data_IF_337914867989
#
_entry.id   IF_337914867989
#
_cell.length_a   1.000
_cell.length_b   1.000
_cell.length_c   1.000
_cell.angle_alpha   90.00
_cell.angle_beta   90.00
_cell.angle_gamma   90.00
#
_symmetry.space_group_name_H-M   'P 1'
#
loop_
_entity.id
_entity.type
_entity.pdbx_description
1 polymer ?
#
# COMPACT_ATOMS: atom_id res chain seq x y z
N UNK A 1 18.33 -11.76 23.31
CA UNK A 1 17.42 -12.12 22.50
C UNK A 1 16.87 -13.44 22.92
N UNK A 2 15.30 -13.65 22.70
CA UNK A 2 14.84 -15.27 23.51
C UNK A 2 14.12 -15.53 21.71
N UNK A 3 14.15 -16.74 21.66
CA UNK A 3 13.26 -17.87 20.65
C UNK A 3 12.25 -18.30 21.39
N UNK A 4 10.84 -19.07 20.72
CA UNK A 4 10.31 -19.71 21.46
C UNK A 4 9.23 -19.86 19.77
N UNK A 5 9.27 -20.69 20.13
CA UNK A 5 8.80 -21.67 18.61
C UNK A 5 7.58 -22.11 19.01
N UNK A 6 6.19 -21.65 18.46
CA UNK A 6 4.77 -21.44 18.68
C UNK A 6 4.28 -22.76 17.86
N UNK A 7 4.80 -22.86 16.72
CA UNK A 7 4.63 -24.30 15.70
C UNK A 7 5.29 -24.64 14.96
N UNK A 8 5.30 -25.97 14.22
CA UNK A 8 5.97 -25.60 12.78
C UNK A 8 6.42 -25.05 11.91
N UNK A 9 5.58 -24.08 11.71
CA UNK A 9 5.06 -23.01 10.65
C UNK A 9 5.33 -21.66 11.20
N UNK A 10 5.24 -21.43 13.10
CA UNK A 10 5.40 -19.95 13.17
C UNK A 10 6.29 -19.84 14.08
N UNK A 11 7.18 -18.92 14.32
CA UNK A 11 8.51 -18.72 14.80
C UNK A 11 8.20 -17.04 16.00
N UNK A 12 8.35 -17.15 16.56
CA UNK A 12 8.11 -16.11 18.04
C UNK A 12 9.49 -15.16 18.29
N UNK A 13 9.90 -14.90 18.16
CA UNK A 13 10.76 -13.81 18.64
C UNK A 13 10.54 -12.73 19.79
N UNK A 14 11.27 -12.58 21.01
CA UNK A 14 11.90 -11.39 21.85
C UNK A 14 13.08 -10.75 21.68
N UNK A 15 13.34 -9.59 21.59
CA UNK A 15 14.45 -8.76 21.09
C UNK A 15 14.35 -7.68 22.37
N UNK A 16 14.94 -7.34 23.25
CA UNK A 16 14.71 -6.37 24.28
C UNK A 16 15.56 -5.34 23.42
N UNK A 17 14.93 -3.56 23.43
CA UNK A 17 15.62 -2.76 23.34
C UNK A 17 16.93 -2.36 23.41
N UNK A 18 17.86 -3.04 24.53
CA UNK A 18 19.21 -3.17 24.66
C UNK A 18 19.93 -3.78 23.27
N UNK A 19 19.40 -4.68 22.80
CA UNK A 19 19.95 -5.67 22.01
C UNK A 19 19.80 -5.16 20.49
N UNK A 20 18.59 -4.36 20.03
CA UNK A 20 18.55 -3.58 19.49
C UNK A 20 19.40 -2.31 19.29
N UNK A 21 19.26 -1.52 19.64
CA UNK A 21 20.57 -0.77 20.34
C UNK A 21 22.10 -1.48 19.92
N UNK A 22 22.23 -1.99 20.72
CA UNK A 22 23.59 -2.84 20.65
C UNK A 22 23.97 -3.38 19.22
N UNK A 23 22.91 -3.97 17.94
CA UNK A 23 22.73 -4.35 17.03
C UNK A 23 23.35 -2.99 15.90
N UNK A 24 22.81 -1.92 16.62
CA UNK A 24 22.93 -0.57 15.51
C UNK A 24 21.79 -0.19 15.13
N UNK A 25 20.24 -0.30 15.75
CA UNK A 25 19.33 -0.13 15.09
C UNK A 25 18.36 0.76 15.85
N UNK A 26 17.99 2.06 15.76
CA UNK A 26 16.80 2.62 16.91
C UNK A 26 15.73 2.30 16.88
N UNK A 27 14.94 2.64 18.00
CA UNK A 27 13.63 2.31 18.07
C UNK A 27 12.36 2.47 17.17
N UNK A 28 12.61 3.56 16.47
CA UNK A 28 12.10 4.20 15.27
C UNK A 28 12.43 3.64 14.39
N UNK A 29 13.53 3.77 13.71
CA UNK A 29 14.00 3.04 12.51
C UNK A 29 13.50 1.31 11.96
N UNK A 30 13.17 0.72 12.96
CA UNK A 30 12.45 -0.28 12.94
C UNK A 30 10.79 -0.20 12.46
N UNK A 31 10.69 0.91 12.49
CA UNK A 31 8.83 0.98 12.18
C UNK A 31 8.75 1.91 10.94
N UNK A 32 9.91 2.80 10.76
CA UNK A 32 9.56 3.64 9.55
C UNK A 32 10.26 3.54 8.76
N UNK A 33 11.57 2.78 8.54
CA UNK A 33 12.64 2.28 7.63
C UNK A 33 12.27 0.74 7.31
N UNK A 34 11.74 0.33 5.96
CA UNK A 34 11.45 -0.73 5.77
C UNK A 34 12.69 -1.77 5.37
N UNK A 35 13.44 -0.93 4.94
CA UNK A 35 14.92 -1.61 4.67
C UNK A 35 15.85 -2.20 6.12
N UNK A 36 15.59 -1.44 6.83
CA UNK A 36 16.45 -1.14 8.03
C UNK A 36 15.87 -2.72 8.95
N UNK A 37 14.01 -2.28 8.55
CA UNK A 37 13.51 -3.75 9.54
C UNK A 37 14.14 -4.79 8.49
N UNK A 38 13.63 -5.41 7.75
CA UNK A 38 14.29 -6.25 6.61
C UNK A 38 15.50 -6.92 6.83
N UNK A 39 16.54 -5.78 7.31
CA UNK A 39 18.07 -6.44 7.75
C UNK A 39 17.72 -6.67 9.28
N UNK A 40 17.36 -6.09 9.80
CA UNK A 40 17.28 -6.92 11.22
C UNK A 40 16.27 -8.25 11.28
N UNK A 41 15.04 -8.50 10.45
CA UNK A 41 14.60 -10.36 10.51
C UNK A 41 15.52 -11.25 9.71
N UNK A 42 15.89 -10.74 8.76
CA UNK A 42 17.06 -11.16 8.05
C UNK A 42 18.48 -11.66 9.28
N UNK A 43 19.17 -10.67 9.86
CA UNK A 43 19.69 -11.24 10.94
C UNK A 43 19.17 -12.23 11.87
N UNK A 44 17.90 -11.73 12.12
CA UNK A 44 17.81 -12.63 13.25
C UNK A 44 16.99 -14.26 13.12
N UNK A 45 16.35 -14.35 11.55
CA UNK A 45 16.24 -15.49 10.88
C UNK A 45 17.76 -16.57 10.55
N UNK A 46 18.80 -15.58 10.62
CA UNK A 46 20.32 -16.13 10.23
C UNK A 46 20.65 -17.03 11.35
N UNK A 47 20.15 -16.28 12.56
CA UNK A 47 20.77 -16.53 13.73
C UNK A 47 20.10 -18.35 14.02
N UNK A 48 18.69 -18.33 13.77
CA UNK A 48 18.02 -19.51 13.96
C UNK A 48 18.38 -20.46 12.71
N UNK A 49 19.30 -20.09 11.80
CA UNK A 49 19.49 -21.12 10.77
C UNK A 49 20.70 -21.97 11.38
N UNK A 50 21.24 -21.92 12.63
CA UNK A 50 22.27 -22.75 12.98
C UNK A 50 21.61 -23.50 13.67
N UNK A 51 20.23 -23.55 14.67
CA UNK A 51 19.94 -24.95 15.67
C UNK A 51 18.79 -25.99 14.93
N UNK A 52 17.67 -25.31 13.93
CA UNK A 52 16.66 -26.22 13.43
C UNK A 52 16.43 -25.51 11.77
N UNK A 53 15.95 -27.28 11.52
CA UNK A 53 15.66 -26.91 10.20
C UNK A 53 14.46 -26.38 8.99
N UNK A 54 14.31 -25.08 9.86
CA UNK A 54 13.71 -23.88 9.01
C UNK A 54 14.52 -23.40 7.96
N UNK A 55 13.99 -24.04 6.89
CA UNK A 55 14.32 -23.80 5.64
C UNK A 55 13.29 -22.29 5.13
N UNK A 56 13.76 -20.98 5.13
CA UNK A 56 13.22 -20.32 4.78
C UNK A 56 13.03 -20.36 3.28
N UNK A 57 12.07 -21.06 2.69
CA UNK A 57 11.48 -21.34 1.13
C UNK A 57 10.25 -20.96 0.96
N UNK A 58 9.50 -19.70 0.52
CA UNK A 58 8.36 -19.42 0.24
C UNK A 58 8.14 -17.61 1.23
N UNK A 59 6.78 -17.02 1.09
CA UNK A 59 6.38 -15.82 1.76
C UNK A 59 6.17 -15.85 3.16
N UNK A 60 7.03 -15.42 3.89
CA UNK A 60 6.68 -14.70 5.11
C UNK A 60 5.71 -14.22 5.64
N UNK A 61 4.68 -14.23 6.83
CA UNK A 61 4.14 -13.06 7.38
C UNK A 61 4.99 -12.99 9.10
N UNK A 62 4.95 -11.85 9.03
CA UNK A 62 5.73 -10.79 9.86
C UNK A 62 5.00 -10.25 10.53
N UNK A 63 4.80 -10.02 12.24
CA UNK A 63 3.65 -9.88 12.87
C UNK A 63 4.55 -8.88 14.19
N UNK A 64 4.76 -7.99 14.03
CA UNK A 64 5.29 -6.92 15.25
C UNK A 64 4.82 -6.56 16.49
N UNK A 65 5.19 -6.79 17.55
CA UNK A 65 4.40 -5.82 18.77
C UNK A 65 5.81 -5.20 19.53
N UNK A 66 5.11 -3.41 19.78
CA UNK A 66 5.67 -3.33 20.77
C UNK A 66 5.51 -3.27 22.50
N UNK A 67 6.49 -3.86 23.06
CA UNK A 67 6.22 -4.17 24.64
C UNK A 67 7.09 -3.07 25.58
N UNK A 68 7.00 -2.89 26.58
CA UNK A 68 7.79 -1.93 27.33
C UNK A 68 9.29 -2.25 27.71
N UNK A 69 9.59 -3.20 27.07
CA UNK A 69 10.83 -3.51 27.36
C UNK A 69 12.02 -3.86 26.15
N UNK A 70 10.85 -4.20 24.99
CA UNK A 70 11.29 -4.58 23.72
C UNK A 70 10.51 -4.85 22.77
N UNK A 71 10.95 -5.53 21.79
CA UNK A 71 9.93 -6.04 20.56
C UNK A 71 9.63 -7.18 20.60
N UNK A 72 8.64 -7.75 20.34
CA UNK A 72 8.11 -9.35 20.49
C UNK A 72 7.69 -9.73 18.59
N UNK A 73 8.26 -10.77 17.76
CA UNK A 73 8.12 -10.98 16.21
C UNK A 73 7.48 -12.09 16.26
N UNK A 74 6.55 -12.23 15.71
CA UNK A 74 5.70 -13.67 15.24
C UNK A 74 6.15 -13.39 13.98
N UNK A 75 6.53 -14.40 13.12
CA UNK A 75 7.26 -15.16 11.69
C UNK A 75 6.59 -16.25 11.66
N UNK A 76 5.91 -16.55 10.21
CA UNK A 76 4.83 -17.19 10.22
C UNK A 76 4.52 -17.62 8.65
N UNK A 77 5.04 -18.62 8.20
CA UNK A 77 5.69 -19.23 7.13
C UNK A 77 4.10 -19.28 6.96
N UNK A 78 4.13 -19.04 5.15
CA UNK A 78 2.36 -18.97 4.27
C UNK A 78 2.62 -20.40 3.57
N UNK A 79 2.12 -21.08 3.83
CA UNK A 79 1.63 -22.43 2.95
C UNK A 79 0.97 -22.62 1.85
N UNK A 80 1.89 -22.66 0.86
CA UNK A 80 0.98 -22.95 -0.43
C UNK A 80 -0.82 -23.88 -0.60
N UNK A 81 -1.42 -23.58 -0.97
CA UNK A 81 -2.97 -24.50 -0.87
C UNK A 81 -2.79 -25.38 -1.97
N UNK A 82 -3.29 -26.69 -1.84
CA UNK A 82 -3.07 -28.04 -2.23
C UNK A 82 -3.36 -28.00 -3.73
N UNK A 83 -3.93 -27.02 -3.91
CA UNK A 83 -4.09 -26.11 -5.77
C UNK A 83 -3.09 -25.16 -6.71
N UNK A 84 -2.20 -24.73 -5.69
CA UNK A 84 -0.59 -23.82 -6.25
C UNK A 84 -1.30 -22.84 -6.44
N UNK A 85 -2.34 -22.14 -6.47
CA UNK A 85 -2.87 -20.98 -6.62
C UNK A 85 -2.94 -19.89 -5.24
N UNK A 86 -2.78 -20.35 -4.65
CA UNK A 86 -3.25 -19.79 -3.01
C UNK A 86 -2.61 -19.51 -1.79
N UNK A 87 -1.90 -18.21 -1.29
CA UNK A 87 -1.34 -18.81 0.32
C UNK A 87 -2.10 -19.03 1.10
N UNK A 88 -1.77 -19.46 1.94
CA UNK A 88 -2.92 -19.89 3.08
C UNK A 88 -2.22 -19.46 4.06
N UNK A 89 -2.54 -18.78 5.44
CA UNK A 89 -1.80 -18.98 6.56
C UNK A 89 -2.58 -19.66 7.64
N UNK A 90 -1.68 -20.69 8.17
CA UNK A 90 -2.21 -21.83 9.07
C UNK A 90 -3.05 -21.42 10.79
N UNK A 91 -3.32 -20.16 10.18
CA UNK A 91 -4.35 -19.74 11.54
C UNK A 91 -5.82 -19.86 10.98
N UNK A 92 -6.45 -20.11 12.33
CA UNK A 92 -8.32 -20.69 12.53
C UNK A 92 -8.74 -18.66 12.04
N UNK A 93 -9.80 -18.50 11.05
CA UNK A 93 -10.09 -17.39 10.22
C UNK A 93 -10.89 -16.74 11.32
N UNK A 94 -11.16 -17.61 12.75
CA UNK A 94 -11.69 -17.46 14.12
C UNK A 94 -11.19 -16.78 14.81
N UNK A 95 -9.55 -16.37 14.78
CA UNK A 95 -8.55 -15.39 15.99
C UNK A 95 -7.97 -14.89 14.60
N UNK A 96 -8.13 -14.74 13.68
CA UNK A 96 -7.78 -13.20 12.98
C UNK A 96 -8.68 -11.81 13.61
N UNK A 97 -9.69 -12.31 14.31
CA UNK A 97 -10.57 -11.50 14.08
C UNK A 97 -10.47 -10.86 15.68
N UNK A 98 -9.29 -11.51 16.88
CA UNK A 98 -8.91 -11.16 17.94
C UNK A 98 -7.80 -10.13 18.09
N UNK A 99 -6.96 -10.08 17.02
CA UNK A 99 -5.94 -9.08 16.26
C UNK A 99 -5.99 -7.77 16.51
N UNK A 100 -6.36 -6.59 17.14
CA UNK A 100 -6.22 -5.32 16.65
C UNK A 100 -5.12 -4.49 15.84
N UNK A 101 -6.16 -5.48 14.59
CA UNK A 101 -5.06 -4.57 13.55
C UNK A 101 -6.09 -3.66 13.10
N UNK A 102 -5.59 -2.27 12.90
CA UNK A 102 -6.15 -1.42 11.65
C UNK A 102 -6.79 -2.02 10.70
N UNK A 103 -8.61 -1.31 10.11
CA UNK A 103 -8.66 -2.44 9.14
C UNK A 103 -8.35 -1.88 8.38
N UNK A 104 -7.60 -0.44 7.55
CA UNK A 104 -6.39 -0.59 6.84
C UNK A 104 -5.77 -1.80 6.08
N UNK A 105 -5.47 -2.05 7.51
CA UNK A 105 -4.19 -4.15 7.38
C UNK A 105 -4.67 -4.69 7.32
N UNK A 106 -6.36 -5.14 7.03
CA UNK A 106 -7.03 -6.59 7.32
C UNK A 106 -6.91 -6.51 5.61
N UNK A 107 -7.46 -5.25 4.97
CA UNK A 107 -7.84 -4.67 3.30
C UNK A 107 -7.10 -5.06 2.65
N UNK A 108 -5.24 -4.75 2.90
CA UNK A 108 -4.36 -4.78 1.99
C UNK A 108 -4.05 -6.23 2.09
N UNK A 109 -4.21 -7.21 3.08
CA UNK A 109 -3.89 -8.85 3.55
C UNK A 109 -5.57 -9.29 2.45
N UNK A 110 -6.47 -8.77 2.61
CA UNK A 110 -7.27 -9.77 1.27
C UNK A 110 -6.79 -9.25 0.33
N UNK A 111 -6.96 -7.98 -0.44
CA UNK A 111 -6.07 -8.26 -1.52
C UNK A 111 -4.92 -9.15 -1.61
N UNK A 112 -4.21 -9.00 -1.27
CA UNK A 112 -2.61 -9.70 -1.52
C UNK A 112 -2.83 -11.12 -1.68
N UNK A 113 -4.08 -11.67 -1.08
CA UNK A 113 -3.95 -13.31 -0.55
C UNK A 113 -4.92 -13.57 -1.23
N UNK A 114 -6.25 -13.50 -1.81
CA UNK A 114 -7.18 -13.57 -2.12
C UNK A 114 -7.84 -12.74 -4.28
N UNK A 115 -6.92 -13.31 -5.08
CA UNK A 115 -7.18 -12.18 -6.38
C UNK A 115 -7.93 -13.15 -7.08
N UNK A 116 -9.12 -13.94 -6.53
CA UNK A 116 -10.31 -14.37 -7.52
C UNK A 116 -11.58 -14.12 -6.40
N UNK A 117 -11.61 -13.50 -5.54
CA UNK A 117 -12.84 -12.69 -4.77
C UNK A 117 -13.56 -11.84 -5.92
N UNK A 118 -14.04 -11.59 -7.05
CA UNK A 118 -14.76 -10.99 -7.48
C UNK A 118 -16.37 -11.01 -6.88
N UNK A 119 -16.51 -11.51 -5.21
CA UNK A 119 -17.44 -11.53 -4.83
C UNK A 119 -17.55 -11.84 -3.32
N UNK A 120 -16.56 -11.04 -2.91
CA UNK A 120 -17.17 -10.05 -1.51
C UNK A 120 -17.50 -8.97 -1.66
N UNK A 121 -18.56 -8.48 -1.53
CA UNK A 121 -19.91 -7.62 -1.08
C UNK A 121 -19.21 -7.21 0.29
N UNK A 122 -18.28 -6.53 0.44
CA UNK A 122 -17.57 -5.13 1.52
C UNK A 122 -17.80 -4.47 1.23
N UNK A 123 -18.56 -3.18 1.67
CA UNK A 123 -19.22 -2.46 1.24
C UNK A 123 -18.67 -1.42 1.94
N UNK A 124 -17.21 -0.91 1.34
CA UNK A 124 -16.40 0.18 1.69
C UNK A 124 -16.69 0.88 0.49
N UNK A 125 -17.07 2.23 0.86
CA UNK A 125 -17.53 2.91 -0.39
C UNK A 125 -16.43 3.78 -0.44
N UNK A 126 -15.36 3.50 -1.12
CA UNK A 126 -13.90 3.73 -1.48
C UNK A 126 -13.82 4.58 -2.97
N UNK A 127 -13.94 5.45 -2.48
CA UNK A 127 -14.13 6.55 -3.75
C UNK A 127 -13.02 6.44 -4.78
N UNK A 128 -12.63 5.65 -6.15
CA UNK A 128 -11.23 5.55 -6.60
C UNK A 128 -10.62 6.80 -7.25
N UNK A 129 -9.43 6.53 -6.85
CA UNK A 129 -8.88 8.31 -7.31
C UNK A 129 -7.21 7.81 -7.70
N UNK A 130 -6.89 9.07 -8.60
CA UNK A 130 -5.67 8.62 -9.04
C UNK A 130 -4.66 9.56 -9.78
N UNK A 131 -3.38 9.38 -9.49
CA UNK A 131 -3.28 10.77 -9.60
C UNK A 131 -2.11 10.62 -11.03
N UNK A 132 -2.01 11.72 -11.58
CA UNK A 132 -1.05 11.31 -13.05
C UNK A 132 -0.24 12.52 -13.34
N UNK A 133 0.94 11.67 -13.67
CA UNK A 133 1.72 13.04 -14.12
C UNK A 133 1.95 13.50 -15.20
N UNK A 134 2.19 14.97 -15.98
CA UNK A 134 2.57 15.48 -16.82
C UNK A 134 3.98 16.16 -17.26
N UNK A 135 4.73 16.10 -18.32
CA UNK A 135 5.57 16.81 -18.11
C UNK A 135 5.55 18.53 -18.93
N UNK A 136 4.50 18.43 -19.41
CA UNK A 136 4.32 19.73 -19.76
C UNK A 136 2.89 20.42 -19.88
N UNK A 137 2.70 21.63 -19.41
CA UNK A 137 1.37 21.94 -19.32
C UNK A 137 0.42 21.83 -20.38
N UNK A 138 1.01 22.10 -21.74
CA UNK A 138 -0.20 21.86 -22.77
C UNK A 138 -0.82 20.76 -23.04
N UNK A 139 -0.09 19.58 -22.58
CA UNK A 139 -0.90 18.22 -22.21
C UNK A 139 -2.14 18.44 -22.12
N UNK A 140 -2.14 19.05 -20.73
CA UNK A 140 -3.13 19.27 -19.46
C UNK A 140 -4.25 20.09 -20.14
N UNK A 141 -3.27 20.99 -21.14
CA UNK A 141 -4.49 21.76 -21.78
C UNK A 141 -5.44 21.41 -22.96
N UNK A 142 -4.15 20.25 -23.80
CA UNK A 142 -5.15 19.34 -25.05
C UNK A 142 -6.02 18.22 -23.89
N UNK A 143 -5.80 17.49 -22.64
CA UNK A 143 -6.48 17.19 -22.22
C UNK A 143 -7.77 17.49 -21.54
N UNK A 144 -8.20 19.15 -21.58
CA UNK A 144 -8.96 19.74 -21.11
C UNK A 144 -9.96 20.01 -22.58
N UNK A 145 -9.30 19.97 -23.34
CA UNK A 145 -10.17 19.79 -24.95
C UNK A 145 -11.26 18.65 -25.03
N UNK A 146 -10.84 17.59 -24.39
CA UNK A 146 -11.52 15.99 -24.78
C UNK A 146 -12.90 16.36 -23.95
N UNK A 147 -14.43 15.36 -24.63
CA UNK A 147 -15.01 15.34 -23.98
C UNK A 147 -15.69 14.22 -22.68
N UNK A 148 -16.42 14.30 -22.07
CA UNK A 148 -16.83 13.67 -20.63
C UNK A 148 -15.98 13.50 -19.85
N UNK A 149 -15.33 14.58 -19.74
CA UNK A 149 -14.39 15.17 -18.39
C UNK A 149 -15.12 16.11 -17.57
N UNK A 150 -16.28 16.97 -17.77
CA UNK A 150 -16.81 17.91 -17.38
C UNK A 150 -17.46 17.64 -15.72
N UNK A 151 -17.66 16.37 -15.44
CA UNK A 151 -18.34 15.99 -14.39
C UNK A 151 -17.61 14.97 -13.60
N UNK A 152 -15.90 15.03 -13.74
CA UNK A 152 -15.23 14.19 -12.62
C UNK A 152 -14.44 15.02 -11.92
N UNK A 153 -14.80 15.43 -10.77
CA UNK A 153 -13.86 15.78 -9.61
C UNK A 153 -12.39 15.55 -9.98
N UNK A 154 -11.48 16.32 -9.76
CA UNK A 154 -10.25 17.16 -10.37
C UNK A 154 -9.51 18.45 -9.71
N UNK A 155 -7.97 18.07 -9.68
CA UNK A 155 -7.40 18.93 -8.97
C UNK A 155 -5.86 19.30 -9.77
N UNK A 156 -6.01 20.13 -9.90
CA UNK A 156 -4.33 20.17 -10.58
C UNK A 156 -3.18 21.29 -10.17
N UNK A 157 -2.10 20.16 -9.88
CA UNK A 157 -0.86 20.71 -8.66
C UNK A 157 0.14 20.96 -9.62
N UNK A 158 1.53 21.95 -8.88
CA UNK A 158 2.83 21.70 -9.57
C UNK A 158 3.53 21.23 -8.50
N UNK A 159 4.71 20.13 -8.99
CA UNK A 159 5.59 19.80 -7.80
C UNK A 159 6.94 19.32 -8.57
N UNK A 160 8.53 19.68 -8.24
CA UNK A 160 9.32 19.33 -8.62
C UNK A 160 9.28 19.73 -10.77
N UNK A 161 8.83 20.83 -10.98
CA UNK A 161 8.93 21.14 -12.10
C UNK A 161 7.67 20.10 -13.20
N UNK A 162 7.03 19.12 -12.55
CA UNK A 162 5.93 18.41 -13.43
C UNK A 162 4.37 19.69 -12.71
N UNK A 163 3.74 18.28 -13.68
CA UNK A 163 2.02 18.81 -13.18
C UNK A 163 1.85 17.81 -12.95
N UNK A 164 0.89 17.68 -11.76
CA UNK A 164 0.11 16.52 -11.62
C UNK A 164 -1.43 16.77 -11.26
N UNK A 165 -2.35 16.07 -12.08
CA UNK A 165 -3.96 16.01 -12.25
C UNK A 165 -4.20 14.71 -11.13
N UNK A 166 -5.11 15.48 -10.40
CA UNK A 166 -5.67 14.35 -9.34
C UNK A 166 -7.05 14.30 -9.97
N UNK A 167 -7.31 12.66 -9.79
CA UNK A 167 -8.99 12.85 -10.50
C UNK A 167 -9.28 11.67 -9.28
N UNK A 168 -10.87 11.74 -9.09
CA UNK A 168 -11.43 11.48 -8.24
C UNK A 168 -12.76 10.82 -8.88
N UNK A 169 -13.07 9.53 -8.78
CA UNK A 169 -14.16 8.86 -9.24
C UNK A 169 -15.62 8.48 -8.15
N UNK A 170 -16.00 9.08 -7.67
CA UNK A 170 -17.58 8.90 -6.40
C UNK A 170 -17.87 7.59 -7.21
N UNK A 171 -18.08 6.46 -6.20
CA UNK A 171 -18.87 5.05 -6.61
C UNK A 171 -20.59 5.44 -6.74
N UNK A 172 -20.96 6.51 -6.49
CA UNK A 172 -22.14 6.87 -6.46
C UNK A 172 -22.65 7.21 -7.78
N UNK A 173 -21.37 8.27 -8.42
CA UNK A 173 -21.43 8.79 -10.02
C UNK A 173 -21.04 7.91 -10.85
N UNK A 174 -19.70 6.84 -11.04
CA UNK A 174 -19.38 6.50 -11.64
C UNK A 174 -19.20 4.56 -11.68
N UNK A 175 -19.50 4.04 -12.73
CA UNK A 175 -19.28 2.27 -12.70
C UNK A 175 -17.97 2.17 -12.99
N UNK A 176 -17.40 1.19 -12.75
CA UNK A 176 -16.44 0.74 -13.14
C UNK A 176 -16.16 0.27 -14.24
N UNK A 177 -17.03 -0.27 -15.25
CA UNK A 177 -16.54 0.00 -16.44
C UNK A 177 -16.66 1.40 -16.69
N UNK A 178 -17.55 2.30 -16.30
CA UNK A 178 -16.79 4.11 -17.56
C UNK A 178 -15.89 4.41 -16.54
N UNK A 179 -15.08 4.21 -15.55
CA UNK A 179 -13.94 4.55 -14.75
C UNK A 179 -12.25 4.12 -15.57
N UNK A 180 -12.67 2.57 -16.50
CA UNK A 180 -11.81 2.12 -17.37
C UNK A 180 -11.82 3.37 -18.47
N UNK A 181 -12.87 3.14 -19.14
CA UNK A 181 -12.72 4.32 -20.63
C UNK A 181 -12.07 5.58 -20.24
N UNK A 182 -12.51 6.22 -18.88
CA UNK A 182 -12.23 7.32 -18.67
C UNK A 182 -10.63 7.18 -18.47
N UNK A 183 -10.16 6.53 -17.55
CA UNK A 183 -9.10 6.72 -17.09
C UNK A 183 -8.22 6.06 -18.76
N UNK A 184 -8.53 5.31 -19.44
CA UNK A 184 -7.79 5.09 -20.77
C UNK A 184 -7.76 6.51 -21.72
N UNK A 185 -8.46 7.42 -21.13
CA UNK A 185 -8.55 8.60 -22.35
C UNK A 185 -7.83 9.60 -21.35
N UNK A 186 -7.58 9.67 -20.07
CA UNK A 186 -6.52 10.48 -19.64
C UNK A 186 -4.93 9.61 -19.10
N UNK A 187 -4.70 8.55 -19.44
CA UNK A 187 -3.49 7.95 -19.98
C UNK A 187 -3.13 8.40 -20.91
N UNK A 188 -3.60 8.46 -22.08
CA UNK A 188 -3.00 9.01 -24.06
C UNK A 188 -2.27 10.02 -22.98
N UNK A 189 -2.80 11.03 -22.02
CA UNK A 189 -2.00 12.51 -21.94
C UNK A 189 -1.05 13.04 -21.16
N UNK A 190 -1.23 11.68 -19.97
CA UNK A 190 -0.32 11.37 -18.75
C UNK A 190 -0.35 10.30 -18.52
N UNK A 191 0.41 10.10 -17.58
CA UNK A 191 1.10 8.76 -16.63
C UNK A 191 0.74 8.85 -15.68
N UNK A 192 0.11 7.88 -15.08
CA UNK A 192 -0.03 7.26 -13.34
C UNK A 192 0.95 7.61 -12.78
N UNK A 193 0.76 8.23 -11.53
CA UNK A 193 1.93 8.11 -10.95
C UNK A 193 2.32 7.31 -9.29
N UNK A 194 3.39 6.98 -9.04
CA UNK A 194 3.39 5.78 -7.33
C UNK A 194 3.05 7.12 -6.49
N UNK A 195 3.75 8.64 -6.78
CA UNK A 195 3.45 9.39 -5.68
C UNK A 195 2.14 9.39 -5.10
N UNK A 196 2.41 9.61 -3.85
CA UNK A 196 0.80 9.95 -3.14
C UNK A 196 0.21 11.44 -3.34
N UNK A 197 -0.67 11.51 -3.49
CA UNK A 197 -1.58 12.72 -3.10
C UNK A 197 -1.02 13.83 -2.26
N UNK A 198 -1.14 12.72 -1.15
CA UNK A 198 -0.56 14.09 0.38
C UNK A 198 0.72 14.23 0.24
N UNK A 199 1.70 14.11 -0.53
CA UNK A 199 2.87 13.88 -0.67
C UNK A 199 2.91 15.84 -1.36
N UNK A 200 1.66 15.19 -2.39
CA UNK A 200 1.46 16.66 -3.41
C UNK A 200 0.82 17.79 -2.96
N UNK A 201 0.21 17.72 -1.92
CA UNK A 201 -0.49 18.68 -1.65
C UNK A 201 0.04 18.86 -0.33
N UNK A 202 1.25 18.73 0.09
CA UNK A 202 2.08 19.08 1.77
C UNK A 202 3.39 19.46 0.87
N UNK A 203 3.94 19.61 -0.66
CA UNK A 203 4.84 19.81 -1.14
C UNK A 203 4.99 20.63 -2.18
N UNK A 204 3.76 20.48 -2.67
CA UNK A 204 3.00 21.17 -3.96
C UNK A 204 2.57 22.11 -3.87
N UNK A 205 2.74 22.94 -5.19
CA UNK A 205 1.83 24.09 -5.54
C UNK A 205 0.01 23.83 -5.96
N UNK A 206 -0.61 23.52 -5.50
CA UNK A 206 -1.86 24.00 -6.15
C UNK A 206 -2.13 24.70 -7.29
N UNK A 207 -2.67 24.79 -8.46
CA UNK A 207 -2.74 26.00 -9.27
C UNK A 207 -4.22 25.84 -9.47
N UNK A 208 -4.96 24.78 -9.30
CA UNK A 208 -6.75 24.56 -9.71
C UNK A 208 -7.07 23.60 -8.62
N UNK A 209 -7.90 24.45 -7.97
CA UNK A 209 -8.69 23.38 -6.58
C UNK A 209 -9.89 22.35 -7.08
N UNK A 210 -10.51 22.63 -8.21
CA UNK A 210 -11.69 21.99 -8.60
C UNK A 210 -12.09 22.25 -10.09
N UNK A 211 -12.81 21.45 -11.03
CA UNK A 211 -13.36 21.77 -12.10
C UNK A 211 -12.12 22.12 -12.65
N UNK A 212 -10.83 21.56 -12.98
CA UNK A 212 -9.67 21.68 -13.66
C UNK A 212 -9.87 21.67 -15.18
N UNK A 213 -10.58 20.77 -16.06
CA UNK A 213 -11.05 20.88 -17.35
C UNK A 213 -11.73 21.97 -17.65
N UNK A 214 -12.74 22.37 -16.86
CA UNK A 214 -13.64 23.27 -17.43
C UNK A 214 -13.07 25.19 -17.36
N UNK A 215 -11.69 25.21 -16.29
CA UNK A 215 -11.45 26.52 -15.90
C UNK A 215 -10.63 26.70 -16.81
N UNK A 216 -9.56 25.31 -17.17
CA UNK A 216 -8.56 25.52 -18.30
C UNK A 216 -9.41 25.91 -19.55
N UNK A 217 -10.35 25.11 -20.36
CA UNK A 217 -11.26 25.58 -21.31
C UNK A 217 -11.43 26.98 -21.10
N UNK A 218 -12.08 27.28 -20.28
CA UNK A 218 -12.49 28.85 -19.81
C UNK A 218 -11.20 29.99 -20.52
N UNK A 219 -9.70 29.63 -19.32
CA UNK A 219 -8.75 30.50 -20.09
C UNK A 219 -7.54 30.37 -21.43
N UNK A 220 -7.91 28.58 -22.03
CA UNK A 220 -7.23 28.80 -23.14
C UNK A 220 -7.86 27.99 -23.71
N UNK A 221 -9.26 28.63 -24.59
CA UNK A 221 -9.61 28.33 -25.62
C UNK A 221 -9.32 28.53 -26.84
#
# INVERSE_FOLDING_TARGET
MEIERINDNTVKFYISYVDIEERGFERDEIWYNRERSEELFWEMMEEVHDEEEFTVEGPLWIQVQALDKGLEILVTKAQLSKDGNKFELPIPNEKLKDIPVDERIEELLDQHFNPESEDNELDYEENLDFLLTFKDFEDVILLSKQHGLDNIPTKLFSFEGKYYLFVEFPEELFAEEDIDNLLSLLLEYGIETQVTIHRVEEYGNLIIAEDVFEKLRSYFN
#
